data_IF_914024521918
#
_entry.id   IF_914024521918
#
_cell.length_a   1.000
_cell.length_b   1.000
_cell.length_c   1.000
_cell.angle_alpha   90.00
_cell.angle_beta   90.00
_cell.angle_gamma   90.00
#
_symmetry.space_group_name_H-M   'P 1'
#
loop_
_entity.id
_entity.type
_entity.pdbx_description
1 polymer ?
#
# COMPACT_ATOMS: atom_id res chain seq x y z
N UNK A 1 1.28 54.20 1.66
CA UNK A 1 0.89 53.57 2.86
C UNK A 1 1.80 52.41 2.61
N UNK A 2 3.05 51.93 3.22
CA UNK A 2 3.57 50.23 3.13
C UNK A 2 2.42 49.81 3.93
N UNK A 3 1.76 48.89 3.53
CA UNK A 3 1.41 48.23 5.10
C UNK A 3 2.41 46.67 5.62
N UNK A 4 1.88 46.60 6.56
CA UNK A 4 3.14 45.35 7.18
C UNK A 4 3.69 44.06 6.07
N UNK A 5 4.87 44.01 5.84
CA UNK A 5 4.85 42.99 4.98
C UNK A 5 5.04 41.61 5.39
N UNK A 6 3.79 41.53 4.51
CA UNK A 6 3.44 39.61 5.20
C UNK A 6 4.61 38.52 4.78
N UNK A 7 5.59 39.35 4.28
CA UNK A 7 6.55 38.35 3.84
C UNK A 7 7.27 37.82 5.19
N UNK A 8 6.99 36.54 5.45
CA UNK A 8 7.70 35.55 6.37
C UNK A 8 8.90 35.28 5.29
N UNK A 9 10.42 35.29 5.96
CA UNK A 9 11.51 35.16 5.21
C UNK A 9 11.41 33.64 5.70
N UNK A 10 11.96 33.08 4.05
CA UNK A 10 11.86 31.75 4.32
C UNK A 10 13.19 31.04 5.09
N UNK A 11 12.75 30.77 5.46
CA UNK A 11 14.03 29.95 6.49
C UNK A 11 15.27 28.79 5.89
N UNK A 12 15.14 29.02 4.86
CA UNK A 12 16.07 27.91 3.59
C UNK A 12 16.14 28.82 3.00
N UNK A 13 17.39 29.17 1.64
CA UNK A 13 18.01 29.49 0.80
C UNK A 13 17.58 28.48 -0.50
N UNK A 14 16.81 29.31 -1.46
CA UNK A 14 16.57 28.14 -2.54
C UNK A 14 18.34 27.69 -3.14
N UNK A 15 18.61 26.40 -3.28
CA UNK A 15 19.67 26.36 -4.14
C UNK A 15 19.37 26.89 -5.88
N UNK A 16 20.54 27.16 -6.62
CA UNK A 16 20.29 27.73 -7.68
C UNK A 16 19.68 26.03 -8.68
N UNK A 17 18.70 27.04 -9.46
CA UNK A 17 18.37 25.78 -10.19
C UNK A 17 18.67 25.24 -11.27
N UNK A 18 19.48 24.01 -11.29
CA UNK A 18 19.70 23.40 -12.54
C UNK A 18 18.99 23.58 -13.98
N UNK A 19 19.69 24.31 -15.22
CA UNK A 19 18.96 24.03 -16.14
C UNK A 19 18.49 22.02 -16.48
N UNK A 20 17.50 21.79 -16.61
CA UNK A 20 17.10 20.74 -16.79
C UNK A 20 16.45 20.38 -18.19
N UNK A 21 17.36 19.69 -19.06
CA UNK A 21 16.79 19.24 -20.55
C UNK A 21 16.61 17.62 -20.69
N UNK A 22 15.52 17.45 -20.57
CA UNK A 22 15.09 16.22 -20.97
C UNK A 22 15.18 15.45 -22.62
N UNK A 23 15.57 14.52 -22.78
CA UNK A 23 16.21 14.14 -23.77
C UNK A 23 15.80 12.83 -24.80
N UNK A 24 15.05 12.41 -22.87
CA UNK A 24 13.85 11.04 -23.57
C UNK A 24 12.99 11.69 -23.85
N UNK A 25 12.23 10.66 -24.89
CA UNK A 25 10.64 10.67 -24.72
C UNK A 25 9.74 10.29 -23.27
N UNK A 26 10.15 9.99 -22.42
CA UNK A 26 9.48 9.93 -21.40
C UNK A 26 9.02 11.05 -20.33
N UNK A 27 7.94 11.05 -19.82
CA UNK A 27 7.08 11.75 -18.76
C UNK A 27 8.46 12.53 -17.48
N UNK A 28 8.76 13.20 -17.37
CA UNK A 28 9.69 13.04 -16.48
C UNK A 28 9.83 14.94 -15.56
N UNK A 29 10.36 15.16 -14.27
CA UNK A 29 10.37 15.89 -13.82
C UNK A 29 11.66 16.33 -12.72
N UNK A 30 11.91 17.32 -12.85
CA UNK A 30 12.81 17.92 -11.47
C UNK A 30 12.15 18.78 -10.67
N UNK A 31 12.61 18.80 -9.57
CA UNK A 31 12.03 19.06 -8.02
C UNK A 31 13.39 19.04 -6.91
N UNK A 32 13.41 19.91 -6.10
CA UNK A 32 14.54 20.28 -4.87
C UNK A 32 13.89 19.30 -3.87
N UNK A 33 14.18 18.64 -3.13
CA UNK A 33 13.83 17.91 -1.67
C UNK A 33 14.62 18.79 -0.63
N UNK A 34 14.86 18.46 0.82
CA UNK A 34 15.78 18.90 1.86
C UNK A 34 15.56 17.40 2.55
N UNK A 35 17.17 16.88 3.14
CA UNK A 35 17.11 16.01 3.80
C UNK A 35 16.74 16.18 5.31
N UNK A 36 17.44 15.39 6.44
CA UNK A 36 17.22 15.60 7.78
C UNK A 36 18.60 16.75 8.30
N UNK A 37 19.63 17.00 7.36
CA UNK A 37 20.16 17.54 7.71
C UNK A 37 20.40 18.77 7.46
N UNK A 38 18.80 19.33 6.72
CA UNK A 38 18.52 20.39 5.89
C UNK A 38 19.21 20.68 4.40
N UNK A 39 20.07 19.75 3.95
CA UNK A 39 20.53 19.54 2.78
C UNK A 39 19.65 20.03 1.70
N UNK A 40 20.08 20.85 1.03
CA UNK A 40 18.80 20.56 -0.40
C UNK A 40 19.76 19.60 -1.45
N UNK A 41 18.83 18.47 -1.88
CA UNK A 41 19.19 17.78 -2.72
C UNK A 41 18.26 17.51 -4.01
N UNK A 42 18.65 17.36 -5.10
CA UNK A 42 17.95 17.43 -6.64
C UNK A 42 17.31 16.18 -6.74
N UNK A 43 15.90 15.78 -7.47
CA UNK A 43 15.68 14.69 -7.65
C UNK A 43 14.96 14.76 -8.87
N UNK A 44 15.01 13.84 -9.79
CA UNK A 44 15.08 14.14 -11.09
C UNK A 44 13.86 12.46 -11.04
N UNK A 45 12.66 12.56 -11.40
CA UNK A 45 11.63 11.48 -11.78
C UNK A 45 11.18 11.28 -13.20
N UNK A 46 11.66 10.26 -13.88
CA UNK A 46 11.10 9.81 -14.98
C UNK A 46 10.39 8.48 -15.02
N UNK A 47 9.15 8.52 -15.93
CA UNK A 47 8.14 7.14 -15.96
C UNK A 47 8.15 6.36 -17.11
N UNK A 48 8.59 5.09 -16.90
CA UNK A 48 8.84 4.36 -18.59
C UNK A 48 7.08 3.28 -18.36
N UNK A 49 6.40 3.26 -19.77
CA UNK A 49 5.25 2.57 -19.45
C UNK A 49 5.71 0.99 -20.31
N UNK A 50 5.80 0.25 -20.50
CA UNK A 50 6.24 -1.38 -20.96
C UNK A 50 4.57 -2.06 -21.37
N UNK A 51 4.57 -2.73 -22.73
CA UNK A 51 3.69 -3.62 -22.71
C UNK A 51 3.85 -4.84 -22.73
N UNK A 52 2.89 -5.57 -21.29
CA UNK A 52 3.72 -6.80 -20.61
C UNK A 52 3.08 -7.84 -21.90
N UNK A 53 2.48 -7.86 -22.64
CA UNK A 53 1.78 -8.67 -23.75
C UNK A 53 2.81 -9.03 -24.96
N UNK A 54 3.81 -7.61 -25.20
CA UNK A 54 4.49 -7.81 -26.11
C UNK A 54 6.37 -7.57 -26.12
N UNK A 55 6.76 -8.71 -26.46
CA UNK A 55 8.34 -8.80 -26.43
C UNK A 55 9.12 -9.36 -27.45
N UNK A 56 10.29 -8.63 -28.05
CA UNK A 56 11.06 -8.59 -28.70
C UNK A 56 11.48 -10.26 -29.07
N UNK A 57 12.28 -10.19 -30.29
CA UNK A 57 13.12 -11.48 -30.74
C UNK A 57 13.78 -12.14 -29.13
N UNK A 58 14.37 -11.01 -28.39
CA UNK A 58 15.28 -11.38 -27.29
C UNK A 58 14.38 -11.71 -26.03
N UNK A 59 13.25 -11.76 -26.17
CA UNK A 59 12.20 -11.22 -24.99
C UNK A 59 11.98 -10.28 -24.19
N UNK A 60 12.74 -9.22 -24.72
CA UNK A 60 12.96 -7.94 -23.62
C UNK A 60 10.87 -7.45 -23.91
N UNK A 61 10.80 -6.56 -22.67
CA UNK A 61 9.16 -5.92 -22.76
C UNK A 61 9.37 -4.45 -23.85
N UNK A 62 8.74 -4.56 -24.72
CA UNK A 62 8.81 -3.63 -25.48
C UNK A 62 7.86 -1.95 -24.69
N UNK A 63 8.36 -1.15 -25.28
CA UNK A 63 7.86 0.53 -24.85
C UNK A 63 6.31 0.00 -25.13
N UNK A 64 5.42 0.51 -24.34
CA UNK A 64 3.86 0.52 -24.55
C UNK A 64 3.65 2.33 -25.54
N UNK A 65 3.06 1.92 -26.31
CA UNK A 65 2.61 3.28 -27.55
C UNK A 65 2.07 3.81 -27.13
N UNK A 66 1.65 4.30 -25.86
CA UNK A 66 1.45 5.34 -24.69
C UNK A 66 1.94 5.31 -23.56
N UNK A 67 3.12 6.17 -23.13
CA UNK A 67 3.23 6.24 -22.22
C UNK A 67 2.72 7.11 -20.77
N UNK A 68 2.55 6.27 -19.59
CA UNK A 68 1.83 6.97 -18.49
C UNK A 68 2.51 8.27 -17.94
N UNK A 69 1.30 9.83 -17.80
CA UNK A 69 2.34 10.34 -17.30
C UNK A 69 2.41 10.17 -15.90
N UNK A 70 3.60 11.14 -15.41
CA UNK A 70 3.83 11.19 -13.75
C UNK A 70 2.32 11.09 -13.04
N UNK A 71 2.24 10.49 -12.28
CA UNK A 71 1.30 10.70 -11.03
C UNK A 71 1.30 11.52 -10.42
N UNK A 72 0.82 12.92 -10.72
CA UNK A 72 1.05 13.77 -9.75
C UNK A 72 0.34 13.42 -8.00
N UNK A 73 -0.71 12.83 -7.73
CA UNK A 73 -1.38 12.76 -6.73
C UNK A 73 -1.56 11.42 -6.65
N UNK A 74 -2.21 10.84 -5.51
CA UNK A 74 -2.41 9.14 -4.69
C UNK A 74 -3.52 8.95 -5.57
N UNK A 75 -3.43 7.69 -6.19
CA UNK A 75 -4.73 7.14 -6.41
C UNK A 75 -5.01 5.76 -5.83
N UNK A 76 -6.79 5.93 -5.45
CA UNK A 76 -7.42 5.07 -4.69
C UNK A 76 -8.29 4.14 -5.54
N UNK A 77 -8.48 2.88 -5.28
CA UNK A 77 -9.47 1.83 -6.15
C UNK A 77 -11.17 2.89 -5.57
N UNK A 78 -11.23 3.29 -4.43
CA UNK A 78 -12.74 3.79 -4.34
C UNK A 78 -12.05 5.46 -3.15
N UNK A 79 -12.86 5.23 -2.00
CA UNK A 79 -12.60 6.58 -1.32
C UNK A 79 -10.94 6.49 -0.82
N UNK A 80 -10.74 7.65 -0.84
CA UNK A 80 -9.02 8.48 0.17
C UNK A 80 -9.38 7.87 1.20
N UNK A 81 -7.94 6.96 1.64
CA UNK A 81 -7.73 6.79 3.18
C UNK A 81 -8.23 5.33 3.58
N UNK A 82 -9.72 4.90 2.98
CA UNK A 82 -10.57 4.00 3.13
C UNK A 82 -10.32 2.85 2.20
N UNK A 83 -9.79 2.67 0.76
CA UNK A 83 -9.94 1.76 0.31
C UNK A 83 -8.40 1.74 -0.39
N UNK A 84 -7.83 0.42 -1.06
CA UNK A 84 -6.42 0.04 -1.22
C UNK A 84 -6.00 1.59 -2.42
N UNK A 85 -4.44 1.40 -1.99
CA UNK A 85 -3.90 2.35 -2.95
C UNK A 85 -3.64 1.65 -4.32
N UNK A 86 -3.83 2.13 -5.30
CA UNK A 86 -3.29 2.14 -6.36
C UNK A 86 -1.97 2.06 -7.30
N UNK A 87 -1.69 3.47 -6.57
CA UNK A 87 -0.48 3.92 -6.91
C UNK A 87 -0.51 5.32 -6.34
N UNK A 88 1.05 5.75 -5.35
CA UNK A 88 1.36 7.03 -4.90
C UNK A 88 1.36 8.12 -6.08
N UNK A 89 1.65 9.07 -5.92
CA UNK A 89 2.58 10.03 -6.25
C UNK A 89 3.96 9.90 -6.50
N UNK A 90 4.19 10.44 -7.70
CA UNK A 90 5.84 10.06 -8.40
C UNK A 90 6.91 10.69 -7.86
N UNK A 91 6.29 12.08 -7.02
CA UNK A 91 7.41 12.64 -6.32
C UNK A 91 7.66 12.42 -5.20
N UNK A 92 8.07 11.29 -4.77
CA UNK A 92 8.69 10.88 -3.86
C UNK A 92 10.34 11.39 -3.38
N UNK A 93 10.30 11.70 -2.12
CA UNK A 93 11.94 12.32 -1.84
C UNK A 93 12.81 11.69 -2.36
N UNK A 94 12.96 10.55 -1.46
CA UNK A 94 14.00 9.47 -2.13
C UNK A 94 13.73 8.07 -1.60
N UNK A 95 13.89 6.98 -1.96
CA UNK A 95 13.25 5.58 -1.70
C UNK A 95 14.75 4.68 -1.66
N UNK A 96 15.17 4.21 -0.54
CA UNK A 96 16.39 3.86 -0.48
C UNK A 96 16.18 2.37 -1.09
N UNK A 97 14.79 1.85 -1.42
CA UNK A 97 14.75 0.51 -2.17
C UNK A 97 14.06 0.34 -3.40
N UNK A 98 14.27 -0.40 -4.32
CA UNK A 98 13.05 -0.48 -5.67
C UNK A 98 11.40 -1.16 -4.93
N UNK A 99 10.42 -0.58 -5.12
CA UNK A 99 9.25 -1.11 -5.18
C UNK A 99 8.18 -1.99 -5.55
N UNK A 100 7.96 -3.05 -5.73
CA UNK A 100 7.22 -3.69 -6.75
C UNK A 100 5.82 -3.75 -6.27
N UNK A 101 5.15 -3.33 -7.15
CA UNK A 101 3.76 -3.14 -6.53
C UNK A 101 3.45 -3.73 -8.14
N UNK A 102 1.48 -4.47 -7.39
CA UNK A 102 0.77 -4.94 -8.28
C UNK A 102 -0.74 -3.69 -8.48
N UNK A 103 -1.13 -2.37 -8.93
CA UNK A 103 -2.13 -1.88 -8.78
C UNK A 103 -3.30 -2.40 -8.59
N UNK A 104 -3.37 -3.18 -10.08
CA UNK A 104 -5.12 -4.11 -10.44
C UNK A 104 -4.78 -5.71 -10.30
N UNK A 105 -3.94 -6.16 -9.59
CA UNK A 105 -3.84 -7.60 -9.99
C UNK A 105 -5.11 -8.33 -9.55
N UNK A 106 -5.98 -8.99 -10.27
CA UNK A 106 -6.74 -10.30 -10.13
C UNK A 106 -6.13 -11.65 -10.11
N UNK A 107 -6.85 -12.38 -8.73
CA UNK A 107 -6.27 -13.98 -8.89
C UNK A 107 -7.63 -15.14 -10.28
N UNK A 108 -6.56 -15.34 -11.17
CA UNK A 108 -7.70 -16.23 -11.65
C UNK A 108 -8.05 -17.70 -11.28
N UNK A 109 -9.02 -17.96 -11.37
CA UNK A 109 -8.76 -19.83 -10.80
C UNK A 109 -8.46 -20.73 -11.80
N UNK A 110 -7.47 -21.61 -11.66
CA UNK A 110 -7.38 -22.68 -12.09
C UNK A 110 -7.95 -22.82 -13.39
N UNK A 111 -7.05 -23.13 -14.81
CA UNK A 111 -8.08 -24.07 -15.63
C UNK A 111 -9.49 -23.19 -16.09
N UNK A 112 -10.12 -21.99 -15.60
CA UNK A 112 -10.65 -21.25 -15.90
C UNK A 112 -12.31 -21.75 -15.67
N UNK A 113 -12.22 -22.43 -14.36
CA UNK A 113 -13.11 -23.04 -13.38
C UNK A 113 -13.16 -22.21 -11.81
N UNK A 114 -14.52 -22.60 -11.67
CA UNK A 114 -14.54 -22.00 -10.08
C UNK A 114 -13.84 -22.74 -9.38
N UNK A 115 -13.22 -21.90 -8.38
CA UNK A 115 -12.57 -22.53 -7.14
C UNK A 115 -12.84 -21.96 -5.90
N UNK A 116 -12.61 -22.72 -4.50
CA UNK A 116 -12.83 -22.37 -3.77
C UNK A 116 -12.10 -21.64 -3.16
N UNK A 117 -10.50 -21.94 -3.43
CA UNK A 117 -9.50 -21.94 -2.52
C UNK A 117 -7.89 -21.77 -3.44
N UNK A 118 -7.44 -21.29 -4.14
CA UNK A 118 -6.01 -21.76 -4.86
C UNK A 118 -4.68 -20.46 -4.74
N UNK A 119 -4.00 -21.32 -4.84
CA UNK A 119 -2.01 -20.36 -4.66
C UNK A 119 -2.25 -19.73 -5.84
N UNK A 120 -1.50 -18.76 -5.57
CA UNK A 120 -0.77 -17.92 -6.54
C UNK A 120 0.41 -17.16 -6.60
N UNK A 121 0.92 -16.67 -7.22
CA UNK A 121 2.80 -16.64 -7.23
C UNK A 121 3.24 -15.36 -8.56
N UNK A 122 4.07 -14.82 -8.12
CA UNK A 122 5.05 -13.80 -8.97
C UNK A 122 6.46 -13.94 -8.57
N UNK A 123 7.22 -13.74 -9.47
CA UNK A 123 8.67 -14.01 -9.15
C UNK A 123 8.71 -12.74 -10.30
N UNK A 124 9.90 -11.83 -9.99
CA UNK A 124 10.81 -10.77 -10.66
C UNK A 124 12.45 -11.08 -10.53
N UNK A 125 13.22 -11.56 -11.30
CA UNK A 125 14.55 -11.77 -11.07
C UNK A 125 14.82 -13.05 -9.74
N UNK A 126 15.61 -12.95 -8.74
CA UNK A 126 15.69 -13.56 -7.57
C UNK A 126 14.45 -13.52 -6.37
N UNK A 127 13.50 -12.35 -6.59
CA UNK A 127 12.76 -11.84 -5.66
C UNK A 127 11.67 -13.17 -6.09
N UNK A 128 10.44 -13.36 -5.42
CA UNK A 128 9.66 -14.11 -5.42
C UNK A 128 8.24 -13.94 -4.37
N UNK A 129 7.11 -13.73 -4.32
CA UNK A 129 6.20 -13.69 -3.53
C UNK A 129 5.06 -14.84 -3.76
N UNK A 130 4.46 -15.72 -2.67
CA UNK A 130 3.21 -16.41 -3.17
C UNK A 130 2.04 -16.36 -2.17
N UNK A 131 1.06 -16.68 -2.60
CA UNK A 131 -0.27 -16.09 -0.98
C UNK A 131 -1.66 -17.41 -1.45
N UNK A 132 -2.25 -17.53 -0.91
CA UNK A 132 -3.25 -18.29 -1.25
C UNK A 132 -4.61 -17.46 -1.11
N UNK A 133 -5.45 -17.42 -2.22
CA UNK A 133 -6.34 -16.79 -2.29
C UNK A 133 -8.27 -17.80 -2.24
N UNK A 134 -8.77 -16.82 -1.66
CA UNK A 134 -10.61 -18.26 -1.61
C UNK A 134 -11.22 -17.04 -1.87
N UNK A 135 -12.23 -17.64 -2.39
CA UNK A 135 -13.73 -16.99 -2.27
C UNK A 135 -14.14 -16.60 -0.93
N UNK A 136 -15.69 -15.64 -1.24
CA UNK A 136 -15.92 -14.98 -0.08
C UNK A 136 -16.17 -15.99 1.11
N UNK A 137 -15.61 -15.71 1.91
CA UNK A 137 -16.71 -15.96 3.38
C UNK A 137 -16.81 -15.25 4.76
N UNK A 138 -17.61 -15.80 5.65
CA UNK A 138 -17.88 -14.89 6.74
C UNK A 138 -17.41 -16.18 8.22
N UNK A 139 -17.29 -15.11 9.39
CA UNK A 139 -17.33 -15.44 10.31
C UNK A 139 -19.04 -15.29 10.80
N UNK A 140 -19.69 -16.06 11.22
CA UNK A 140 -21.05 -16.15 11.96
C UNK A 140 -21.14 -16.32 12.88
N UNK A 141 -22.13 -15.35 13.68
CA UNK A 141 -22.40 -16.06 15.52
C UNK A 141 -23.15 -16.70 15.34
N UNK A 142 -23.28 -17.95 16.19
CA UNK A 142 -24.26 -18.92 16.35
C UNK A 142 -24.29 -19.29 17.71
N UNK A 143 -25.26 -20.12 18.15
CA UNK A 143 -25.57 -20.84 19.46
C UNK A 143 -24.03 -21.17 20.83
N UNK A 144 -23.37 -21.76 19.83
CA UNK A 144 -22.16 -21.93 20.74
C UNK A 144 -20.90 -21.44 20.06
N UNK A 145 -20.73 -19.73 19.80
CA UNK A 145 -20.07 -19.08 19.39
C UNK A 145 -19.79 -19.17 17.76
N UNK A 146 -18.46 -18.52 17.55
CA UNK A 146 -18.15 -18.26 16.15
C UNK A 146 -18.33 -18.91 15.42
N UNK A 147 -18.58 -19.33 14.05
CA UNK A 147 -18.19 -20.27 13.04
C UNK A 147 -17.51 -19.46 11.98
N UNK A 148 -16.39 -20.20 11.28
CA UNK A 148 -16.24 -19.67 9.80
C UNK A 148 -16.54 -20.22 8.90
N UNK A 149 -17.50 -19.95 8.29
CA UNK A 149 -17.69 -20.50 6.78
C UNK A 149 -16.20 -20.99 6.03
N UNK A 150 -16.80 -22.08 5.00
CA UNK A 150 -15.94 -22.88 3.86
C UNK A 150 -16.13 -21.55 2.70
N UNK A 151 -14.97 -21.16 2.24
CA UNK A 151 -15.05 -20.37 1.13
C UNK A 151 -15.80 -20.64 -0.15
N UNK A 152 -16.83 -19.46 -0.83
CA UNK A 152 -17.71 -20.39 -1.96
C UNK A 152 -16.51 -19.93 -3.17
N UNK A 153 -16.89 -20.85 -3.76
CA UNK A 153 -16.34 -21.10 -5.32
C UNK A 153 -16.12 -19.89 -6.34
N UNK A 154 -15.22 -19.47 -6.50
CA UNK A 154 -15.10 -18.31 -7.57
C UNK A 154 -14.49 -18.39 -8.88
N UNK A 155 -14.33 -18.05 -9.62
CA UNK A 155 -13.50 -17.69 -10.94
C UNK A 155 -12.39 -16.77 -10.79
N UNK A 156 -12.25 -15.77 -9.75
CA UNK A 156 -11.45 -14.40 -9.56
C UNK A 156 -11.83 -14.05 -8.12
N UNK A 157 -10.55 -13.81 -7.73
CA UNK A 157 -10.30 -12.95 -6.49
C UNK A 157 -9.39 -11.64 -6.95
N UNK A 158 -10.26 -10.38 -6.89
CA UNK A 158 -9.29 -9.20 -6.37
C UNK A 158 -8.27 -8.93 -5.17
N UNK A 159 -7.07 -9.02 -5.88
CA UNK A 159 -5.90 -8.55 -5.15
C UNK A 159 -5.75 -7.67 -3.90
N UNK A 160 -6.74 -7.18 -3.11
CA UNK A 160 -6.63 -6.09 -2.60
C UNK A 160 -6.66 -6.18 -1.25
N UNK A 161 -6.09 -4.77 -0.15
CA UNK A 161 -6.09 -5.24 1.53
C UNK A 161 -7.59 -5.44 2.11
N UNK A 162 -8.70 -4.63 1.57
CA UNK A 162 -9.91 -4.98 1.99
C UNK A 162 -10.42 -6.34 1.84
N UNK A 163 -9.28 -7.39 1.33
CA UNK A 163 -9.94 -9.08 1.21
C UNK A 163 -8.62 -9.65 1.79
N UNK A 164 -7.94 -8.47 2.83
CA UNK A 164 -6.70 -9.39 3.71
C UNK A 164 -7.01 -8.87 4.90
N UNK A 165 -6.26 -9.92 5.94
CA UNK A 165 -6.37 -9.78 7.31
C UNK A 165 -6.54 -8.12 8.02
N UNK A 166 -7.48 -7.59 8.52
CA UNK A 166 -7.04 -6.71 8.93
C UNK A 166 -8.48 -5.78 9.44
N UNK A 167 -8.43 -4.29 9.25
CA UNK A 167 -10.20 -3.97 9.73
C UNK A 167 -10.26 -2.97 10.65
N UNK A 168 -11.00 -1.91 11.02
CA UNK A 168 -11.34 -0.98 11.82
C UNK A 168 -12.51 -1.45 12.58
N UNK A 169 -12.63 -1.40 13.79
CA UNK A 169 -13.46 -1.35 14.75
C UNK A 169 -14.29 0.07 15.21
N UNK A 170 -15.09 0.57 14.64
CA UNK A 170 -16.20 1.53 14.33
C UNK A 170 -17.62 1.15 15.05
N UNK A 171 -17.70 2.47 15.77
CA UNK A 171 -19.38 2.75 16.30
C UNK A 171 -20.18 3.75 16.27
N UNK A 172 -21.37 4.02 15.61
CA UNK A 172 -22.12 3.06 15.39
C UNK A 172 -21.30 2.71 13.61
N UNK A 173 -22.16 1.50 13.47
CA UNK A 173 -21.21 1.09 11.99
C UNK A 173 -21.27 1.56 10.80
N UNK A 174 -22.45 2.65 10.91
CA UNK A 174 -22.97 3.20 9.85
C UNK A 174 -22.95 4.82 9.96
N UNK A 175 -22.45 5.37 10.64
CA UNK A 175 -21.99 5.97 11.05
C UNK A 175 -20.96 6.96 10.13
N UNK A 176 -20.72 8.61 9.54
CA UNK A 176 -19.91 9.51 8.85
C UNK A 176 -18.64 9.23 10.27
N UNK A 177 -17.21 9.15 9.48
CA UNK A 177 -15.99 8.73 10.08
C UNK A 177 -15.76 9.95 11.11
N UNK A 178 -16.33 11.38 10.91
CA UNK A 178 -16.07 12.16 11.92
C UNK A 178 -17.22 11.97 13.22
N UNK A 179 -17.92 11.11 13.30
CA UNK A 179 -19.11 10.56 14.02
C UNK A 179 -19.21 9.95 15.06
N UNK A 180 -18.22 8.62 14.26
CA UNK A 180 -17.63 7.16 14.62
C UNK A 180 -17.10 7.09 15.70
N UNK A 181 -17.17 6.43 16.71
CA UNK A 181 -16.09 6.14 17.64
C UNK A 181 -15.00 5.16 17.51
N UNK A 182 -13.95 5.05 16.94
CA UNK A 182 -12.87 4.18 16.56
C UNK A 182 -12.71 3.75 18.26
N UNK A 183 -13.52 1.96 18.10
CA UNK A 183 -13.19 1.11 19.43
C UNK A 183 -11.83 0.36 19.41
N UNK A 184 -11.15 -0.61 18.39
CA UNK A 184 -10.34 -0.91 18.02
C UNK A 184 -9.64 -0.66 16.29
N UNK A 185 -8.63 -0.85 16.28
CA UNK A 185 -7.87 -1.34 14.87
C UNK A 185 -6.54 -1.95 14.86
N UNK A 186 -6.71 -2.63 13.52
CA UNK A 186 -5.57 -3.51 13.02
C UNK A 186 -4.27 -1.98 12.08
N UNK A 187 -3.53 -1.58 12.74
CA UNK A 187 -2.66 -0.68 12.33
C UNK A 187 -1.89 -1.15 10.69
N UNK A 188 -1.72 -2.56 10.91
CA UNK A 188 -1.10 -2.69 9.71
C UNK A 188 -1.83 -2.85 8.15
N UNK A 189 -3.22 -2.65 8.45
CA UNK A 189 -4.07 -3.14 7.67
C UNK A 189 -5.49 -2.51 8.32
N UNK A 190 -5.51 -1.16 8.30
CA UNK A 190 -7.05 -0.62 8.87
C UNK A 190 -8.37 -0.36 8.09
N UNK A 191 -7.92 -0.94 7.20
CA UNK A 191 -9.06 -1.25 5.79
C UNK A 191 -9.45 -2.66 5.79
N UNK A 192 -8.88 -3.49 6.17
CA UNK A 192 -8.78 -4.86 5.74
C UNK A 192 -10.29 -5.46 6.37
N UNK A 193 -10.24 -7.12 6.26
CA UNK A 193 -11.43 -7.79 6.76
C UNK A 193 -10.59 -8.49 8.09
N UNK A 194 -11.74 -8.99 8.96
CA UNK A 194 -11.78 -10.22 9.81
C UNK A 194 -11.20 -10.33 11.12
N UNK A 195 -10.79 -8.79 11.34
CA UNK A 195 -10.34 -8.28 12.56
C UNK A 195 -11.61 -7.99 13.59
N UNK A 196 -12.03 -8.52 14.83
CA UNK A 196 -13.07 -8.33 15.13
C UNK A 196 -12.49 -8.28 16.94
N UNK A 197 -12.54 -7.12 17.31
CA UNK A 197 -12.50 -6.63 18.89
C UNK A 197 -13.82 -7.49 19.29
N UNK A 198 -13.39 -7.82 20.83
CA UNK A 198 -14.42 -8.34 21.29
C UNK A 198 -15.48 -7.45 21.96
N UNK A 199 -14.72 -6.19 22.43
CA UNK A 199 -15.15 -5.24 23.03
C UNK A 199 -16.17 -4.37 21.86
N UNK A 200 -15.73 -4.64 20.61
CA UNK A 200 -16.54 -3.92 19.41
C UNK A 200 -17.74 -5.05 19.21
N UNK A 201 -17.65 -6.27 19.06
CA UNK A 201 -18.48 -7.22 18.68
C UNK A 201 -19.67 -7.42 19.79
N UNK A 202 -19.66 -7.12 21.19
CA UNK A 202 -20.36 -6.56 21.97
C UNK A 202 -21.33 -5.87 22.09
N UNK A 203 -20.61 -4.54 22.03
CA UNK A 203 -21.43 -3.50 21.48
C UNK A 203 -22.14 -3.43 20.20
N UNK A 204 -22.01 -4.04 19.09
CA UNK A 204 -22.41 -3.71 17.92
C UNK A 204 -23.34 -4.83 17.78
N UNK A 205 -23.20 -5.92 18.11
CA UNK A 205 -24.39 -7.22 18.29
C UNK A 205 -24.60 -8.05 16.70
N UNK A 206 -23.49 -7.23 15.86
CA UNK A 206 -23.14 -8.12 14.65
C UNK A 206 -23.20 -9.35 14.67
N UNK A 207 -24.14 -9.83 13.56
CA UNK A 207 -24.58 -11.19 13.03
C UNK A 207 -23.29 -12.06 12.59
N UNK A 208 -23.08 -10.95 11.64
CA UNK A 208 -21.02 -11.45 10.87
C UNK A 208 -20.86 -10.63 10.28
N UNK A 209 -19.04 -11.21 10.20
CA UNK A 209 -18.06 -10.55 9.65
C UNK A 209 -17.57 -10.91 8.67
N UNK A 210 -16.89 -10.43 7.55
CA UNK A 210 -16.36 -10.85 6.56
C UNK A 210 -14.98 -11.39 7.01
N UNK A 211 -14.75 -12.46 6.15
CA UNK A 211 -13.21 -13.33 6.86
C UNK A 211 -12.07 -13.05 5.27
N UNK A 212 -10.89 -12.84 5.61
CA UNK A 212 -10.10 -12.82 4.61
C UNK A 212 -10.19 -13.41 3.66
N UNK A 213 -9.80 -13.06 2.72
CA UNK A 213 -9.78 -14.22 1.38
C UNK A 213 -8.25 -14.35 0.97
N UNK A 214 -7.47 -13.18 0.84
CA UNK A 214 -5.90 -13.36 0.90
C UNK A 214 -5.49 -14.03 2.15
N UNK A 215 -4.81 -15.19 1.86
CA UNK A 215 -3.80 -15.72 2.70
C UNK A 215 -2.66 -16.13 2.86
N UNK A 216 -2.33 -16.31 4.04
CA UNK A 216 -0.24 -16.63 3.85
C UNK A 216 -0.41 -18.05 3.06
N UNK A 217 0.56 -18.59 2.12
CA UNK A 217 0.70 -19.38 1.67
C UNK A 217 1.11 -21.06 2.76
N UNK A 218 -0.27 -21.57 2.27
CA UNK A 218 0.08 -22.95 3.91
C UNK A 218 -0.28 -22.51 4.90
N UNK A 219 -0.79 -21.56 5.33
CA UNK A 219 -1.63 -21.33 6.16
C UNK A 219 -2.72 -20.30 6.23
N UNK A 220 -4.29 -21.26 6.54
CA UNK A 220 -5.45 -20.88 5.93
C UNK A 220 -5.62 -19.94 7.23
N UNK A 221 -6.51 -19.01 7.14
CA UNK A 221 -7.12 -17.80 8.32
C UNK A 221 -8.27 -19.31 8.95
N UNK A 222 -8.40 -19.55 10.18
CA UNK A 222 -9.10 -20.22 10.71
C UNK A 222 -9.74 -19.28 12.27
N UNK A 223 -10.52 -20.24 13.09
CA UNK A 223 -11.03 -19.36 13.55
C UNK A 223 -10.00 -19.33 15.43
N UNK A 224 -8.92 -20.02 15.23
CA UNK A 224 -7.94 -19.40 16.16
C UNK A 224 -6.80 -18.41 15.51
N UNK A 225 -6.84 -18.13 14.43
CA UNK A 225 -6.05 -16.91 13.88
C UNK A 225 -7.16 -15.68 14.82
N UNK A 226 -8.62 -16.17 14.19
CA UNK A 226 -9.67 -14.90 14.58
C UNK A 226 -9.61 -14.77 15.96
N UNK A 227 -9.54 -15.63 16.94
CA UNK A 227 -9.75 -15.44 18.37
C UNK A 227 -8.39 -14.86 18.99
N UNK A 228 -7.39 -15.12 18.51
CA UNK A 228 -6.00 -14.45 18.89
C UNK A 228 -6.08 -12.94 18.54
N UNK A 229 -6.66 -12.80 17.71
CA UNK A 229 -6.94 -11.41 16.74
C UNK A 229 -5.28 -11.03 16.17
N UNK A 230 -5.00 -12.28 16.00
CA UNK A 230 -3.17 -12.13 15.10
C UNK A 230 -3.26 -12.75 13.88
N UNK A 231 -3.09 -12.28 12.77
CA UNK A 231 -3.22 -12.93 11.39
C UNK A 231 -1.95 -12.06 10.32
N UNK A 232 -1.03 -12.57 10.03
CA UNK A 232 -0.29 -11.79 8.94
C UNK A 232 -1.38 -11.26 7.96
N UNK A 233 -1.04 -9.75 7.73
CA UNK A 233 -1.18 -8.82 6.23
C UNK A 233 -0.43 -9.31 5.57
N UNK A 234 -1.18 -9.82 4.07
CA UNK A 234 -0.66 -10.94 3.45
C UNK A 234 -1.52 -9.73 2.04
N UNK A 235 -0.64 -9.19 1.12
CA UNK A 235 -1.33 -8.39 -0.61
C UNK A 235 -0.07 -8.75 -1.32
N UNK A 236 -0.14 -7.60 -2.47
CA UNK A 236 0.34 -7.14 -3.47
C UNK A 236 0.77 -5.86 -4.03
N UNK A 237 -0.16 -5.14 -2.84
CA UNK A 237 -0.49 -3.56 -3.53
C UNK A 237 0.54 -2.42 -2.71
N UNK A 238 0.31 -1.73 -2.94
CA UNK A 238 1.01 -0.45 -1.72
C UNK A 238 0.48 -0.45 -0.43
N UNK A 239 1.34 -0.09 0.36
CA UNK A 239 0.72 -0.22 1.90
C UNK A 239 0.41 1.76 2.03
N UNK A 240 -0.49 2.26 2.71
CA UNK A 240 -0.58 3.40 3.12
C UNK A 240 0.21 4.41 3.96
N UNK A 241 0.58 5.59 3.60
CA UNK A 241 1.30 6.26 4.57
C UNK A 241 1.06 6.44 6.08
N UNK A 242 -0.28 6.40 6.59
CA UNK A 242 -1.19 6.00 7.44
C UNK A 242 -0.86 4.64 8.54
N UNK A 243 -0.50 3.69 7.77
CA UNK A 243 -0.30 2.63 8.60
C UNK A 243 0.77 2.50 9.04
N UNK A 244 0.57 1.38 10.14
CA UNK A 244 1.54 1.52 11.33
C UNK A 244 3.10 1.52 10.64
N UNK A 245 3.43 -0.09 9.18
CA UNK A 245 4.41 -0.32 8.34
C UNK A 245 5.43 1.20 8.10
N UNK A 246 4.68 2.01 7.86
CA UNK A 246 5.48 3.60 7.42
C UNK A 246 5.10 4.54 8.43
N UNK A 247 3.96 4.88 9.09
CA UNK A 247 3.79 5.75 10.04
C UNK A 247 4.65 5.56 10.89
N UNK A 248 5.45 4.34 11.56
CA UNK A 248 6.27 4.32 12.40
C UNK A 248 7.93 4.93 11.58
N UNK A 249 8.01 5.38 10.39
CA UNK A 249 9.14 5.60 9.95
C UNK A 249 9.19 7.38 9.37
N UNK A 250 7.91 7.90 10.07
CA UNK A 250 8.05 9.66 9.69
C UNK A 250 8.72 10.34 11.00
N UNK A 251 9.62 9.51 11.66
CA UNK A 251 10.14 10.16 13.13
C UNK A 251 9.35 10.63 14.21
N UNK A 252 9.85 11.37 14.69
CA UNK A 252 9.07 12.13 16.16
C UNK A 252 8.88 13.59 16.12
N UNK A 253 7.21 13.89 16.08
CA UNK A 253 6.70 14.95 15.79
C UNK A 253 6.15 15.51 17.59
N UNK A 254 6.88 15.86 18.68
CA UNK A 254 6.54 16.03 20.11
C UNK A 254 7.13 17.68 19.93
N UNK A 255 6.93 18.41 21.05
CA UNK A 255 7.05 19.89 21.60
C UNK A 255 8.29 20.01 21.01
N UNK A 256 9.30 19.19 21.39
CA UNK A 256 10.57 19.57 21.37
C UNK A 256 11.00 20.08 18.99
N UNK A 257 10.59 19.06 19.02
CA UNK A 257 10.45 19.35 17.44
C UNK A 257 10.01 20.77 17.10
N UNK A 258 8.64 20.77 17.47
CA UNK A 258 7.80 22.02 17.32
C UNK A 258 8.30 23.42 17.50
N UNK A 259 9.22 23.11 18.76
CA UNK A 259 9.94 24.53 19.02
C UNK A 259 11.40 24.96 18.68
N UNK A 260 11.92 23.63 17.95
CA UNK A 260 13.39 23.55 17.17
C UNK A 260 13.70 23.83 16.31
N UNK A 261 12.82 22.95 15.48
CA UNK A 261 13.16 21.89 14.22
C UNK A 261 11.78 22.36 13.01
N UNK A 262 10.77 22.80 13.50
CA UNK A 262 9.54 23.44 12.70
C UNK A 262 9.86 24.29 11.90
N UNK A 263 9.66 24.29 10.48
CA UNK A 263 9.34 23.31 9.36
C UNK A 263 9.94 22.10 9.05
N UNK A 264 11.09 22.04 9.47
CA UNK A 264 11.87 20.80 9.15
C UNK A 264 11.53 19.53 9.48
N UNK A 265 12.03 18.48 8.70
CA UNK A 265 11.86 17.07 8.87
C UNK A 265 12.50 16.58 10.41
N UNK A 266 11.78 15.88 11.33
CA UNK A 266 12.90 15.45 12.05
C UNK A 266 13.54 14.39 12.18
N UNK A 267 14.71 14.75 13.05
CA UNK A 267 15.86 14.35 12.47
C UNK A 267 16.25 12.72 12.39
N UNK A 268 14.64 11.84 13.13
CA UNK A 268 14.90 10.49 13.18
C UNK A 268 13.80 9.76 12.27
N UNK A 269 13.55 10.90 11.20
CA UNK A 269 12.97 10.35 10.11
C UNK A 269 13.63 9.41 9.13
N UNK A 270 12.75 8.26 8.46
CA UNK A 270 13.58 6.87 7.53
C UNK A 270 13.23 7.75 6.69
N UNK A 271 13.91 7.51 5.44
CA UNK A 271 13.51 7.69 3.99
C UNK A 271 12.61 6.33 3.44
N UNK A 272 13.09 5.32 4.43
CA UNK A 272 11.78 4.00 3.96
C UNK A 272 10.77 4.43 4.06
N UNK A 273 10.08 5.45 4.69
CA UNK A 273 8.55 5.91 4.79
C UNK A 273 8.49 5.94 3.14
N UNK A 274 8.89 6.55 2.37
CA UNK A 274 8.70 6.76 0.90
C UNK A 274 8.95 5.23 0.13
N UNK A 275 9.10 4.48 0.40
CA UNK A 275 8.62 3.15 -0.23
C UNK A 275 7.33 2.74 0.37
N UNK A 276 6.50 2.28 -0.70
CA UNK A 276 5.03 2.36 -0.41
C UNK A 276 4.77 0.77 -0.62
N UNK A 277 5.95 -0.09 -1.37
CA UNK A 277 5.61 -1.88 -0.96
C UNK A 277 5.72 -2.01 0.41
N UNK A 278 4.67 -3.37 0.75
CA UNK A 278 5.37 -4.03 1.96
C UNK A 278 6.35 -4.25 1.78
N UNK A 279 7.48 -4.45 3.26
CA UNK A 279 8.78 -4.69 3.33
C UNK A 279 9.17 -6.17 2.43
N UNK A 280 8.95 -6.96 2.21
CA UNK A 280 8.60 -8.01 1.59
C UNK A 280 8.66 -7.98 0.04
N UNK A 281 8.33 -7.00 -0.58
CA UNK A 281 8.23 -6.51 -1.61
C UNK A 281 9.55 -5.54 -2.17
N UNK A 282 10.53 -5.10 -1.34
CA UNK A 282 11.23 -4.01 -1.61
C UNK A 282 12.37 -4.77 -1.88
N UNK A 283 12.85 -4.41 -3.26
CA UNK A 283 14.45 -5.28 -3.50
C UNK A 283 15.15 -3.97 -3.66
N UNK A 284 16.13 -4.84 -4.49
CA UNK A 284 17.55 -3.94 -4.52
C UNK A 284 17.13 -3.44 -6.52
N UNK A 285 17.48 -2.21 -6.10
CA UNK A 285 16.96 -1.23 -7.60
C UNK A 285 17.66 -2.75 -8.84
N UNK A 286 16.87 -2.96 -9.76
CA UNK A 286 17.43 -3.38 -10.67
C UNK A 286 18.53 -3.23 -11.67
N UNK A 287 19.13 -4.26 -11.86
CA UNK A 287 19.82 -3.56 -12.82
C UNK A 287 19.31 -4.05 -14.62
N UNK A 288 18.67 -4.50 -14.95
CA UNK A 288 17.93 -4.77 -15.99
C UNK A 288 17.80 -6.26 -16.57
N UNK A 289 17.03 -6.57 -17.52
CA UNK A 289 17.22 -8.23 -17.71
C UNK A 289 16.64 -9.37 -17.06
N UNK A 290 16.23 -8.70 -15.22
CA UNK A 290 15.52 -10.10 -14.55
C UNK A 290 14.19 -10.80 -14.99
N UNK A 291 14.38 -11.65 -15.23
CA UNK A 291 13.16 -12.39 -15.81
C UNK A 291 11.76 -11.99 -14.99
N UNK A 292 10.52 -11.88 -15.29
CA UNK A 292 9.61 -11.35 -14.78
C UNK A 292 8.41 -12.89 -15.01
N UNK A 293 7.86 -13.49 -13.93
CA UNK A 293 6.95 -15.07 -14.01
C UNK A 293 5.71 -14.31 -13.56
N UNK A 294 4.58 -14.88 -13.46
CA UNK A 294 3.09 -14.67 -13.24
C UNK A 294 2.91 -15.90 -13.35
N UNK A 295 2.32 -16.82 -12.30
CA UNK A 295 1.51 -17.64 -12.11
C UNK A 295 0.25 -18.00 -11.41
N UNK A 296 -0.70 -18.34 -11.63
CA UNK A 296 -2.00 -18.88 -10.72
C UNK A 296 -2.22 -20.05 -10.75
#
# INVERSE_FOLDING_TARGET
MNGPDNLIDAPVRAAALPEVRNHTGFPSQYYQMMDVADQLFHVMVSRLTYDMRQADDEGLLLLADEQTPLAESDRYIGAINQSSLIEESDYATFKPRCDILFAHAVAHAPGGKPSARWPVGVRIGDWQKRLTVCGPRRLARTRLGWKLAEPEAVSEVPIRYEHAWGGTCRWPLQAADDEAQLLAREEHNPIGCGFADSGWLDKSRIAEVAAPQIEVLGRPFDLSAAGAQRYPVVGLGAIGRWWRPRAELAGTYDEAWQQSRWPRLPLDFDFGYWNCAPRDQQIAYPGGGEQVVISA
#
